data_IF_664566033505
#
_entry.id   IF_664566033505
#
_cell.length_a   1.000
_cell.length_b   1.000
_cell.length_c   1.000
_cell.angle_alpha   90.00
_cell.angle_beta   90.00
_cell.angle_gamma   90.00
#
_symmetry.space_group_name_H-M   'P 1'
#
loop_
_entity.id
_entity.type
_entity.pdbx_description
1 polymer ?
#
# COMPACT_ATOMS: atom_id res chain seq x y z
N UNK A 1 -2.80 1.00 9.32
CA UNK A 1 -3.62 2.20 9.37
C UNK A 1 -2.97 3.48 10.63
N UNK A 2 -3.11 3.10 11.53
CA UNK A 2 -2.41 4.72 12.03
C UNK A 2 -1.62 5.30 11.95
N UNK A 3 -0.73 4.89 11.15
CA UNK A 3 0.91 5.89 11.04
C UNK A 3 0.20 6.74 9.29
N UNK A 4 -0.53 6.14 8.62
CA UNK A 4 -0.97 6.61 7.16
C UNK A 4 -1.48 7.83 7.44
N UNK A 5 -3.02 7.35 9.01
CA UNK A 5 -3.87 8.66 9.14
C UNK A 5 -3.06 9.89 10.20
N UNK A 6 -1.57 9.72 10.59
CA UNK A 6 -1.29 10.59 11.42
C UNK A 6 -0.06 11.44 9.55
N UNK A 7 0.45 10.81 8.95
CA UNK A 7 0.45 11.29 7.84
C UNK A 7 -0.60 12.20 7.12
N UNK A 8 -1.46 11.89 6.82
CA UNK A 8 -2.61 12.54 6.55
C UNK A 8 -3.22 14.04 7.18
N UNK A 9 -3.20 14.12 7.90
CA UNK A 9 -3.57 14.78 9.13
C UNK A 9 -2.10 16.10 9.75
N UNK A 10 -0.94 15.64 9.43
CA UNK A 10 0.15 16.45 9.11
C UNK A 10 0.16 16.71 7.47
N UNK A 11 -0.74 16.84 7.14
CA UNK A 11 -0.98 17.44 5.50
C UNK A 11 -0.39 16.62 4.59
N UNK A 12 -0.07 15.64 4.46
CA UNK A 12 0.27 14.83 3.47
C UNK A 12 -0.45 14.83 2.29
N UNK A 13 -0.37 14.98 1.18
CA UNK A 13 -0.95 15.57 -0.04
C UNK A 13 -0.81 13.71 -0.77
N UNK A 14 0.02 13.01 -0.64
CA UNK A 14 0.18 11.50 -1.13
C UNK A 14 0.85 10.33 -0.01
N UNK A 15 0.24 9.47 -0.46
CA UNK A 15 1.16 8.41 0.44
C UNK A 15 1.83 7.62 -0.47
N UNK A 16 3.07 6.90 -0.37
CA UNK A 16 3.84 5.90 -0.76
C UNK A 16 4.03 5.49 0.03
N UNK A 17 3.72 3.33 -0.21
CA UNK A 17 3.72 2.87 0.83
C UNK A 17 4.04 1.24 -0.03
N UNK A 18 5.54 0.96 0.60
CA UNK A 18 5.97 -0.28 0.07
C UNK A 18 6.17 -1.65 1.23
N UNK A 19 5.11 -2.59 0.17
CA UNK A 19 5.50 -3.98 0.73
C UNK A 19 6.52 -4.36 0.40
N UNK A 20 7.60 -4.75 1.92
CA UNK A 20 8.64 -5.46 1.79
C UNK A 20 8.85 -6.71 1.47
N UNK A 21 7.74 -7.33 2.13
CA UNK A 21 7.90 -9.07 2.31
C UNK A 21 7.43 -8.99 0.85
N UNK A 22 6.48 -8.31 -0.22
CA UNK A 22 5.97 -8.71 -1.45
C UNK A 22 7.29 -8.88 -2.79
N UNK A 23 7.72 -7.51 -1.99
CA UNK A 23 9.15 -6.77 -2.64
C UNK A 23 10.21 -8.53 -2.75
N UNK A 24 10.77 -9.10 -1.57
CA UNK A 24 11.08 -10.15 -1.08
C UNK A 24 10.75 -11.43 -1.48
N UNK A 25 9.75 -11.98 -1.04
CA UNK A 25 8.62 -13.16 -1.81
C UNK A 25 8.27 -13.04 -3.22
N UNK A 26 8.17 -11.72 -3.90
CA UNK A 26 7.59 -11.53 -5.19
C UNK A 26 6.09 -11.77 -5.74
N UNK A 27 5.44 -12.09 -4.15
CA UNK A 27 3.75 -12.17 -4.35
C UNK A 27 3.44 -11.20 -2.83
N UNK A 28 1.75 -11.11 -3.35
CA UNK A 28 1.42 -9.87 -2.55
C UNK A 28 1.21 -10.32 -1.02
N UNK A 29 2.12 -10.29 0.20
CA UNK A 29 2.64 -10.95 1.12
C UNK A 29 1.34 -9.93 2.26
N UNK A 30 1.29 -8.65 1.95
CA UNK A 30 0.85 -7.71 2.88
C UNK A 30 -0.62 -7.17 2.41
N UNK A 31 -1.24 -7.74 1.12
CA UNK A 31 -3.00 -7.46 0.58
C UNK A 31 -4.03 -6.27 2.13
N UNK A 32 -4.01 -7.58 2.89
CA UNK A 32 -4.87 -7.29 3.90
C UNK A 32 -4.42 -5.57 4.43
N UNK A 33 -3.28 -5.79 5.04
CA UNK A 33 -2.58 -4.67 5.76
C UNK A 33 -2.53 -3.40 4.91
N UNK A 34 -2.37 -3.26 3.29
CA UNK A 34 -2.55 -2.58 2.03
C UNK A 34 -3.68 -2.16 2.20
N UNK A 35 -4.57 -2.73 1.81
CA UNK A 35 -5.94 -2.20 2.07
C UNK A 35 -6.45 -1.46 3.15
N UNK A 36 -6.33 -1.91 4.16
CA UNK A 36 -6.55 -1.17 5.61
C UNK A 36 -5.77 0.00 5.77
N UNK A 37 -5.02 0.38 4.71
CA UNK A 37 -4.24 1.20 4.84
C UNK A 37 -5.02 2.38 4.46
N UNK A 38 -5.12 1.72 2.63
CA UNK A 38 -6.09 2.64 1.74
C UNK A 38 -7.64 2.94 2.04
N UNK A 39 -8.05 2.41 2.73
CA UNK A 39 -9.15 2.33 3.48
C UNK A 39 -9.22 3.67 4.54
N UNK A 40 -7.86 3.64 5.04
CA UNK A 40 -8.13 4.85 6.35
C UNK A 40 -8.05 6.39 6.00
N UNK A 41 -7.06 6.19 4.50
CA UNK A 41 -7.30 7.71 4.21
C UNK A 41 -7.83 7.92 3.07
N UNK A 42 -7.95 9.23 2.91
CA UNK A 42 -8.71 9.59 1.81
C UNK A 42 -7.45 10.55 0.68
N UNK A 43 -6.39 10.52 1.10
CA UNK A 43 -5.22 10.98 0.16
C UNK A 43 -4.75 10.06 -0.89
N UNK A 44 -4.29 9.82 -1.73
CA UNK A 44 -4.07 8.89 -3.21
C UNK A 44 -2.87 8.03 -2.44
N UNK A 45 -2.84 6.73 -2.60
CA UNK A 45 -1.91 5.81 -2.51
C UNK A 45 -1.06 5.52 -2.93
N UNK A 46 0.14 5.46 -3.39
CA UNK A 46 0.92 5.00 -4.46
C UNK A 46 1.42 3.50 -3.95
N UNK A 47 0.99 2.40 -4.33
CA UNK A 47 1.84 0.75 -3.46
C UNK A 47 3.15 0.38 -4.41
N UNK A 48 4.19 0.06 -3.51
CA UNK A 48 5.36 -0.70 -4.50
C UNK A 48 5.33 -1.78 -3.87
N UNK A 49 6.05 -2.86 -4.26
CA UNK A 49 6.68 -3.96 -3.28
C UNK A 49 6.63 -5.35 -3.80
N UNK A 50 7.36 -5.79 -5.08
CA UNK A 50 7.04 -6.80 -5.51
C UNK A 50 6.33 -7.35 -6.46
N UNK A 51 5.36 -6.11 -7.48
CA UNK A 51 4.34 -6.21 -8.44
C UNK A 51 5.38 -6.24 -9.79
N UNK A 52 5.62 -7.14 -9.91
CA UNK A 52 6.07 -7.85 -11.78
C UNK A 52 5.04 -8.23 -12.44
N UNK A 53 4.06 -8.72 -12.28
CA UNK A 53 3.13 -9.22 -13.47
C UNK A 53 1.30 -8.49 -13.23
N UNK A 54 0.48 -8.52 -14.37
CA UNK A 54 -0.20 -7.84 -14.16
C UNK A 54 -1.58 -8.60 -12.82
N UNK A 55 -1.06 -9.61 -13.19
CA UNK A 55 -1.82 -10.67 -12.21
C UNK A 55 -1.26 -10.56 -10.78
N UNK A 56 -0.26 -10.47 -10.31
CA UNK A 56 0.32 -9.80 -8.76
C UNK A 56 0.06 -8.14 -8.97
N UNK A 57 -0.88 -7.29 -9.43
CA UNK A 57 -1.27 -5.82 -9.92
C UNK A 57 -2.71 -6.12 -9.34
N UNK A 58 -3.41 -7.36 -9.81
CA UNK A 58 -4.97 -7.63 -9.52
C UNK A 58 -4.87 -8.02 -8.43
N UNK A 59 -4.26 -8.71 -7.85
CA UNK A 59 -4.27 -8.66 -6.14
C UNK A 59 -4.21 -7.65 -5.39
N UNK A 60 -3.74 -6.28 -5.98
CA UNK A 60 -4.43 -5.10 -4.94
C UNK A 60 -5.50 -4.12 -5.23
N UNK A 61 -6.14 -4.86 -6.74
CA UNK A 61 -7.74 -3.84 -7.31
C UNK A 61 -8.89 -4.61 -6.42
#
# INVERSE_FOLDING_TARGET
AATAQRWEAEGAQLLHVVDLDGAFAKEPKNREAVAAIVQSVDVPVQLGGGVRTVETLSAYL
#
